data_IF_694253190358
#
_entry.id   IF_694253190358
#
_cell.length_a   1.000
_cell.length_b   1.000
_cell.length_c   1.000
_cell.angle_alpha   90.00
_cell.angle_beta   90.00
_cell.angle_gamma   90.00
#
_symmetry.space_group_name_H-M   'P 1'
#
loop_
_entity.id
_entity.type
_entity.pdbx_description
1 polymer ?
#
# COMPACT_ATOMS: atom_id res chain seq x y z
N UNK A 1 34.64 -18.07 60.18
CA UNK A 1 34.31 -16.58 59.34
C UNK A 1 33.29 -17.05 57.88
N UNK A 2 32.91 -16.30 58.28
CA UNK A 2 31.83 -15.94 56.69
C UNK A 2 32.02 -15.22 56.35
N UNK A 3 32.22 -15.99 54.79
CA UNK A 3 31.81 -15.20 53.24
C UNK A 3 30.68 -14.96 52.57
N UNK A 4 29.65 -14.06 52.67
CA UNK A 4 28.86 -13.81 52.13
C UNK A 4 29.24 -12.72 51.04
N UNK A 5 29.41 -12.94 49.48
CA UNK A 5 29.42 -11.96 48.45
C UNK A 5 28.69 -12.70 47.06
N UNK A 6 27.40 -12.83 46.97
CA UNK A 6 26.66 -11.63 46.37
C UNK A 6 26.23 -11.41 44.98
N UNK A 7 25.40 -12.24 45.07
CA UNK A 7 23.81 -12.49 44.52
C UNK A 7 23.83 -10.84 43.11
N UNK A 8 23.59 -11.04 41.91
CA UNK A 8 23.02 -9.98 40.88
C UNK A 8 23.99 -9.68 39.71
N UNK A 9 24.16 -11.17 38.84
CA UNK A 9 24.23 -10.36 37.30
C UNK A 9 22.73 -10.05 37.00
N UNK A 10 23.17 -9.06 36.34
CA UNK A 10 21.67 -8.32 35.44
C UNK A 10 21.40 -9.26 34.50
N UNK A 11 20.77 -9.91 34.37
CA UNK A 11 20.08 -10.44 33.47
C UNK A 11 19.02 -9.12 32.27
N UNK A 12 19.78 -8.52 32.01
CA UNK A 12 19.28 -7.50 30.67
C UNK A 12 18.60 -8.29 29.19
N UNK A 13 17.25 -8.66 29.80
CA UNK A 13 17.08 -9.51 28.31
C UNK A 13 16.49 -7.84 27.33
N UNK A 14 17.30 -7.71 26.99
CA UNK A 14 16.72 -6.46 25.22
C UNK A 14 15.80 -7.25 24.97
N UNK A 15 14.41 -7.14 25.28
CA UNK A 15 13.12 -6.60 24.43
C UNK A 15 13.39 -5.60 23.11
N UNK A 16 14.38 -6.52 22.28
CA UNK A 16 14.54 -5.63 20.92
C UNK A 16 12.72 -5.92 20.04
N UNK A 17 11.86 -5.45 20.87
CA UNK A 17 10.35 -5.56 19.68
C UNK A 17 11.06 -5.00 18.51
N UNK A 18 11.10 -5.53 17.72
CA UNK A 18 11.83 -5.48 16.19
C UNK A 18 10.33 -5.22 15.28
N UNK A 19 9.74 -4.37 15.61
CA UNK A 19 9.03 -3.65 14.88
C UNK A 19 9.01 -3.93 13.35
N UNK A 20 8.83 -5.31 13.05
CA UNK A 20 8.34 -5.23 11.78
C UNK A 20 7.09 -4.70 10.93
N UNK A 21 7.51 -3.60 10.14
CA UNK A 21 6.08 -3.13 9.76
C UNK A 21 5.57 -3.87 8.74
N UNK A 22 4.31 -4.07 8.67
CA UNK A 22 3.15 -4.99 8.39
C UNK A 22 3.12 -4.41 6.85
N UNK A 23 3.13 -5.18 6.01
CA UNK A 23 2.46 -4.78 4.88
C UNK A 23 0.83 -4.50 4.57
N UNK A 24 0.71 -3.40 3.88
CA UNK A 24 -0.63 -2.58 3.93
C UNK A 24 -1.51 -4.00 2.89
N UNK A 25 -2.38 -4.15 3.33
CA UNK A 25 -3.73 -5.05 2.87
C UNK A 25 -4.92 -4.05 2.88
N UNK A 26 -5.59 -4.46 1.40
CA UNK A 26 -7.16 -3.92 1.40
C UNK A 26 -6.87 -3.31 0.07
N UNK A 27 -8.52 -2.80 -0.13
CA UNK A 27 -8.76 -1.93 -1.51
C UNK A 27 -9.30 -0.69 -1.22
N UNK A 28 -8.96 0.47 -1.70
CA UNK A 28 -9.77 2.13 -1.60
C UNK A 28 -10.13 2.49 -2.90
N UNK A 29 -11.18 3.12 -2.67
CA UNK A 29 -12.09 3.36 -4.18
C UNK A 29 -12.36 4.62 -3.50
N UNK A 30 -12.21 5.60 -4.60
CA UNK A 30 -12.55 6.97 -4.86
C UNK A 30 -13.47 7.18 -5.74
N UNK A 31 -14.46 8.01 -6.01
CA UNK A 31 -15.13 8.55 -6.27
C UNK A 31 -15.53 10.51 -6.78
N UNK A 32 -15.67 11.09 -7.85
CA UNK A 32 -15.53 12.44 -8.11
C UNK A 32 -15.21 13.13 -9.24
N UNK A 33 -14.49 14.04 -9.37
CA UNK A 33 -14.83 15.11 -10.69
C UNK A 33 -13.56 15.37 -10.91
N UNK A 34 -12.86 15.21 -12.30
CA UNK A 34 -11.77 15.53 -12.94
C UNK A 34 -12.11 15.51 -14.01
N UNK A 35 -11.05 16.98 -15.06
CA UNK A 35 -10.99 16.82 -16.24
C UNK A 35 -9.82 16.18 -16.80
N UNK A 36 -9.96 15.42 -17.84
CA UNK A 36 -9.46 15.14 -18.59
C UNK A 36 -8.83 15.63 -19.85
N UNK A 37 -7.51 16.18 -20.17
CA UNK A 37 -7.52 16.05 -21.66
C UNK A 37 -6.67 14.90 -22.29
N UNK A 38 -7.22 14.46 -23.51
CA UNK A 38 -6.96 13.39 -24.29
C UNK A 38 -6.54 13.95 -25.88
N UNK A 39 -4.99 13.12 -26.42
CA UNK A 39 -5.04 13.51 -27.94
C UNK A 39 -5.14 12.39 -28.31
N UNK A 40 -6.17 12.29 -29.61
CA UNK A 40 -6.64 11.01 -30.02
C UNK A 40 -6.74 9.77 -28.93
N UNK A 41 -6.14 9.03 -28.74
CA UNK A 41 -6.32 7.66 -28.28
C UNK A 41 -5.68 7.22 -26.58
N UNK A 42 -5.22 8.65 -26.19
CA UNK A 42 -4.69 8.68 -25.04
C UNK A 42 -4.92 10.17 -23.92
N UNK A 43 -4.77 10.03 -22.82
CA UNK A 43 -4.89 10.94 -21.85
C UNK A 43 -3.07 11.74 -22.13
N UNK A 44 -3.64 12.81 -21.91
CA UNK A 44 -2.47 13.67 -21.67
C UNK A 44 -2.01 14.42 -20.17
N UNK A 45 -3.29 14.64 -20.07
CA UNK A 45 -3.29 15.50 -18.17
C UNK A 45 -4.50 14.80 -17.99
N UNK A 46 -4.47 15.26 -16.31
CA UNK A 46 -5.81 14.66 -15.87
C UNK A 46 -5.74 15.68 -14.34
N UNK A 47 -6.61 16.64 -14.68
CA UNK A 47 -7.05 17.43 -13.33
C UNK A 47 -7.66 17.03 -12.60
N UNK A 48 -7.67 16.89 -11.20
CA UNK A 48 -8.53 16.33 -10.31
C UNK A 48 -9.41 18.00 -9.44
N UNK A 49 -10.37 17.89 -9.21
CA UNK A 49 -11.09 18.47 -8.45
C UNK A 49 -11.84 17.92 -7.28
N UNK A 50 -12.95 17.65 -6.96
CA UNK A 50 -13.35 17.12 -5.52
C UNK A 50 -13.38 15.52 -5.78
N UNK A 51 -12.57 14.80 -5.09
CA UNK A 51 -12.84 13.31 -4.58
C UNK A 51 -13.48 12.91 -3.23
N UNK A 52 -13.94 11.91 -3.11
CA UNK A 52 -13.95 11.43 -2.10
C UNK A 52 -13.96 10.00 -1.76
N UNK A 53 -13.80 9.03 -0.78
CA UNK A 53 -13.68 7.98 -0.53
C UNK A 53 -15.33 7.27 -1.19
N UNK A 54 -15.15 6.27 -1.76
CA UNK A 54 -16.33 5.45 -2.01
C UNK A 54 -16.61 4.45 -1.17
N UNK A 55 -15.42 3.54 -1.13
CA UNK A 55 -15.54 2.00 -0.40
C UNK A 55 -13.83 2.05 -0.01
N UNK A 56 -13.79 1.64 1.01
CA UNK A 56 -12.97 1.09 1.79
C UNK A 56 -12.49 -0.45 2.43
N UNK A 57 -11.38 -1.05 2.35
CA UNK A 57 -11.72 -2.33 2.88
C UNK A 57 -9.76 -2.74 3.74
N UNK A 58 -9.64 -3.59 4.70
CA UNK A 58 -8.57 -3.86 4.92
C UNK A 58 -7.98 -2.64 5.98
N UNK A 59 -6.33 -2.91 6.35
CA UNK A 59 -5.71 -1.78 6.78
C UNK A 59 -6.07 -0.05 6.64
N UNK A 60 -6.78 0.25 6.12
CA UNK A 60 -7.39 1.63 5.46
C UNK A 60 -8.36 1.88 6.40
N UNK A 61 -9.32 0.98 7.36
CA UNK A 61 -9.68 1.21 8.49
C UNK A 61 -9.25 0.90 9.80
N UNK A 62 -9.39 1.87 10.94
CA UNK A 62 -10.40 2.97 11.04
C UNK A 62 -10.11 3.97 10.68
N UNK A 63 -8.68 3.91 10.11
CA UNK A 63 -8.81 5.71 10.33
C UNK A 63 -9.21 6.56 8.65
N UNK A 64 -9.77 5.57 7.75
CA UNK A 64 -10.46 6.33 6.46
C UNK A 64 -11.68 4.87 6.47
N UNK A 65 -12.32 6.21 6.21
CA UNK A 65 -14.06 5.90 6.26
C UNK A 65 -14.50 6.23 4.65
N UNK A 66 -15.73 6.09 4.55
CA UNK A 66 -16.39 6.32 3.28
C UNK A 66 -17.38 7.71 3.22
N UNK A 67 -17.04 8.57 2.39
CA UNK A 67 -17.17 10.21 2.23
C UNK A 67 -16.19 10.95 2.51
N UNK A 68 -15.21 10.28 3.30
CA UNK A 68 -13.53 11.28 3.70
C UNK A 68 -13.27 11.92 2.83
N UNK A 69 -13.03 13.02 2.56
CA UNK A 69 -12.26 14.00 1.56
C UNK A 69 -11.06 13.50 0.77
N UNK A 70 -10.47 13.15 0.24
CA UNK A 70 -9.06 13.01 -0.96
C UNK A 70 -8.55 13.74 -1.21
N UNK A 71 -7.31 14.61 -1.24
CA UNK A 71 -6.38 15.62 -1.80
C UNK A 71 -5.80 14.50 -2.80
N UNK A 72 -5.75 14.72 -4.26
CA UNK A 72 -5.11 14.20 -5.10
C UNK A 72 -4.72 15.77 -5.62
N UNK A 73 -2.91 15.23 -6.70
CA UNK A 73 -2.46 16.34 -6.99
C UNK A 73 -2.58 16.08 -8.50
N UNK A 74 -2.63 17.16 -8.94
CA UNK A 74 -3.04 17.47 -10.00
C UNK A 74 -2.02 16.45 -11.27
N UNK A 75 -2.26 16.25 -12.81
CA UNK A 75 -1.53 15.52 -12.89
C UNK A 75 -1.09 16.31 -14.66
N UNK A 76 -0.23 17.30 -14.91
CA UNK A 76 -0.66 18.40 -16.32
C UNK A 76 0.26 17.48 -17.20
N UNK A 77 1.26 16.16 -16.87
CA UNK A 77 1.64 15.32 -17.89
C UNK A 77 1.26 14.12 -17.17
N UNK A 78 1.01 13.16 -18.11
CA UNK A 78 0.38 11.64 -17.42
C UNK A 78 2.19 11.21 -17.24
N UNK A 79 2.70 11.13 -16.35
CA UNK A 79 3.92 10.52 -15.56
C UNK A 79 4.23 10.12 -13.78
N UNK A 80 5.20 9.47 -13.86
CA UNK A 80 5.17 8.90 -12.56
C UNK A 80 5.43 9.53 -11.47
N UNK A 81 4.69 10.26 -10.39
CA UNK A 81 3.88 11.15 -9.58
C UNK A 81 4.11 10.81 -8.22
N UNK A 82 5.00 11.64 -7.54
CA UNK A 82 5.14 11.68 -5.83
C UNK A 82 4.06 11.93 -5.31
N UNK A 83 3.26 11.35 -4.16
CA UNK A 83 2.02 12.06 -3.64
C UNK A 83 0.88 12.62 -4.44
N UNK A 84 0.59 11.55 -5.16
CA UNK A 84 -0.72 11.51 -5.96
C UNK A 84 -1.89 11.87 -5.38
N UNK A 85 -1.73 11.21 -4.73
CA UNK A 85 -3.01 11.31 -3.00
C UNK A 85 -2.87 11.07 -2.06
N UNK A 86 -3.21 11.51 -1.17
CA UNK A 86 -3.43 10.90 0.17
C UNK A 86 -4.61 11.49 1.05
N UNK A 87 -4.89 10.59 2.10
CA UNK A 87 -6.39 10.73 3.01
C UNK A 87 -5.43 10.14 4.09
N UNK A 88 -6.17 10.00 5.27
CA UNK A 88 -5.79 9.30 7.14
C UNK A 88 -4.52 8.96 7.40
N UNK A 89 -3.57 9.68 7.12
CA UNK A 89 -2.34 9.66 6.71
C UNK A 89 -1.62 8.27 6.11
N UNK A 90 -2.12 8.16 4.91
CA UNK A 90 -1.74 7.35 3.51
C UNK A 90 -1.60 8.38 2.71
N UNK A 91 -0.21 7.81 1.67
CA UNK A 91 0.21 8.40 1.29
C UNK A 91 0.42 7.71 -0.21
N UNK A 92 0.27 7.85 -1.49
CA UNK A 92 0.20 6.96 -2.74
C UNK A 92 1.52 7.57 -3.84
N UNK A 93 2.32 6.87 -3.88
CA UNK A 93 3.04 7.26 -5.20
C UNK A 93 2.56 6.46 -6.14
N UNK A 94 2.55 7.18 -7.57
CA UNK A 94 2.15 6.42 -8.74
C UNK A 94 3.03 5.98 -9.41
N UNK A 95 4.22 5.21 -9.67
CA UNK A 95 5.23 4.65 -9.48
C UNK A 95 5.39 4.27 -11.84
N UNK A 96 3.80 3.66 -12.14
CA UNK A 96 4.28 3.44 -13.46
C UNK A 96 3.03 3.25 -14.17
N UNK A 97 2.62 3.83 -15.60
CA UNK A 97 1.23 3.56 -16.01
C UNK A 97 1.88 2.43 -17.06
N UNK A 98 0.85 1.70 -16.88
CA UNK A 98 0.46 0.67 -17.92
C UNK A 98 -0.34 0.58 -18.95
N UNK A 99 -1.79 1.36 -18.86
CA UNK A 99 -2.65 1.68 -19.87
C UNK A 99 -2.97 2.81 -19.42
N UNK A 100 -2.80 3.45 -20.88
CA UNK A 100 -3.58 5.15 -21.34
C UNK A 100 -4.36 5.07 -22.12
N UNK A 101 -5.68 4.36 -22.41
CA UNK A 101 -6.29 4.56 -23.23
C UNK A 101 -7.64 5.72 -23.30
N UNK A 102 -8.28 5.83 -24.45
CA UNK A 102 -9.31 6.89 -24.41
C UNK A 102 -9.89 5.70 -25.82
N UNK A 103 -11.74 5.66 -25.19
CA UNK A 103 -12.43 4.95 -25.70
C UNK A 103 -13.80 5.83 -26.03
N UNK A 104 -14.26 6.44 -27.03
CA UNK A 104 -15.25 7.48 -27.15
C UNK A 104 -14.93 8.61 -25.60
N UNK A 105 -15.97 8.63 -24.80
CA UNK A 105 -15.48 9.80 -24.01
C UNK A 105 -15.47 9.11 -22.56
N UNK A 106 -14.72 8.10 -22.81
CA UNK A 106 -14.15 7.51 -21.59
C UNK A 106 -12.85 6.95 -21.56
N UNK A 107 -12.05 7.51 -20.24
CA UNK A 107 -10.72 7.53 -20.26
C UNK A 107 -10.74 6.18 -19.38
N UNK A 108 -9.16 5.77 -19.64
CA UNK A 108 -8.80 4.69 -18.75
C UNK A 108 -7.31 4.40 -18.47
N UNK A 109 -7.25 4.41 -17.66
CA UNK A 109 -5.78 4.61 -17.37
C UNK A 109 -5.28 3.70 -16.02
N UNK A 110 -3.74 2.98 -16.33
CA UNK A 110 -4.33 1.66 -14.99
C UNK A 110 -2.50 1.72 -14.86
N UNK A 111 -2.08 1.08 -13.78
CA UNK A 111 -0.59 0.91 -13.37
C UNK A 111 -0.49 0.48 -12.02
N UNK A 112 1.15 0.80 -11.71
CA UNK A 112 1.60 0.39 -10.40
C UNK A 112 2.07 1.78 -9.50
N UNK A 113 1.51 1.12 -8.64
CA UNK A 113 2.24 2.65 -7.21
C UNK A 113 2.52 1.83 -5.87
N UNK A 114 2.82 2.73 -5.18
CA UNK A 114 2.90 2.33 -3.35
C UNK A 114 2.40 3.10 -3.05
N UNK A 115 1.76 2.31 -1.88
CA UNK A 115 0.81 3.22 -0.61
C UNK A 115 1.62 3.10 0.89
N UNK A 116 2.35 3.97 1.11
CA UNK A 116 2.75 4.24 2.40
C UNK A 116 2.27 4.89 3.81
N UNK A 117 2.16 4.55 5.00
CA UNK A 117 1.82 5.27 6.20
C UNK A 117 2.61 4.86 7.45
N UNK A 118 2.92 5.64 8.26
CA UNK A 118 3.66 5.55 9.44
C UNK A 118 2.96 4.13 10.00
N UNK A 119 4.02 3.10 10.59
CA UNK A 119 3.95 1.85 11.05
C UNK A 119 3.57 0.65 10.08
N UNK A 120 3.41 1.18 8.90
CA UNK A 120 3.32 0.13 7.92
C UNK A 120 4.61 0.01 6.95
N UNK A 121 5.18 -0.82 6.31
CA UNK A 121 6.18 -0.81 5.19
C UNK A 121 5.39 -0.32 3.75
N UNK A 122 6.31 -0.05 3.19
CA UNK A 122 5.44 0.69 2.01
C UNK A 122 5.31 -0.24 0.66
N UNK A 123 4.15 -0.78 0.53
CA UNK A 123 3.71 -1.46 -0.02
C UNK A 123 3.16 -1.28 -1.44
N UNK A 124 3.51 -2.23 -2.41
CA UNK A 124 2.92 -1.94 -3.72
C UNK A 124 1.52 -1.92 -3.90
N UNK A 125 0.95 -1.71 -4.62
CA UNK A 125 -0.60 -1.37 -4.79
C UNK A 125 -0.83 -1.26 -6.76
N UNK A 126 -1.72 -2.10 -7.23
CA UNK A 126 -2.06 -1.61 -8.61
C UNK A 126 -3.40 -0.84 -8.80
N UNK A 127 -3.41 0.55 -9.67
CA UNK A 127 -4.51 1.38 -9.21
C UNK A 127 -4.74 1.15 -10.40
N UNK A 128 -6.10 1.78 -11.00
CA UNK A 128 -7.11 2.12 -12.09
C UNK A 128 -7.81 3.83 -12.15
N UNK A 129 -7.80 4.47 -12.99
CA UNK A 129 -8.57 5.52 -13.07
C UNK A 129 -9.45 5.24 -14.35
N UNK A 130 -10.91 5.47 -14.19
CA UNK A 130 -11.68 5.98 -15.17
C UNK A 130 -12.88 6.97 -15.02
N UNK A 131 -12.39 7.71 -16.09
CA UNK A 131 -13.35 9.05 -16.64
C UNK A 131 -14.57 8.76 -17.20
N UNK A 132 -16.22 8.91 -16.82
CA UNK A 132 -17.15 8.94 -17.33
C UNK A 132 -17.78 10.11 -17.05
N UNK A 133 -19.09 9.99 -18.02
CA UNK A 133 -20.04 11.28 -18.25
C UNK A 133 -20.59 11.20 -16.66
N UNK A 134 -20.17 12.42 -15.90
CA UNK A 134 -20.41 12.90 -14.81
C UNK A 134 -19.83 11.92 -12.96
N UNK A 135 -18.93 11.10 -13.66
CA UNK A 135 -18.70 10.19 -12.42
C UNK A 135 -17.16 9.35 -12.70
N UNK A 136 -16.27 10.12 -12.72
CA UNK A 136 -14.70 9.09 -12.53
C UNK A 136 -14.52 8.50 -11.38
N UNK A 137 -14.19 7.26 -11.19
CA UNK A 137 -13.48 6.42 -10.25
C UNK A 137 -12.16 6.40 -10.47
N UNK A 138 -11.45 6.35 -9.33
CA UNK A 138 -10.36 5.56 -9.11
C UNK A 138 -9.74 4.72 -8.25
N UNK A 139 -9.20 3.95 -8.12
CA UNK A 139 -9.08 2.78 -7.25
C UNK A 139 -7.87 2.08 -7.28
N UNK A 140 -7.42 1.70 -5.64
CA UNK A 140 -6.00 1.12 -5.41
C UNK A 140 -6.33 0.03 -4.49
N UNK A 141 -5.39 -1.34 -4.99
CA UNK A 141 -5.54 -2.31 -4.47
C UNK A 141 -4.37 -2.81 -4.14
N UNK A 142 -3.97 -3.27 -2.81
CA UNK A 142 -2.97 -4.26 -2.23
C UNK A 142 -2.05 -5.39 -3.20
N UNK A 143 -1.06 -5.94 -3.63
CA UNK A 143 -0.60 -6.62 -4.24
C UNK A 143 0.26 -7.45 -3.23
N UNK A 144 -0.40 -8.18 -2.71
CA UNK A 144 -0.02 -9.71 -2.27
C UNK A 144 1.19 -9.71 -1.84
N UNK A 145 2.07 -10.32 -1.22
CA UNK A 145 3.13 -10.72 -1.23
C UNK A 145 3.17 -12.41 -1.60
N UNK A 146 3.71 -12.81 -2.54
CA UNK A 146 4.34 -13.95 -3.14
C UNK A 146 4.55 -15.09 -1.93
N UNK A 147 3.22 -15.79 -2.01
CA UNK A 147 3.34 -17.11 -0.73
C UNK A 147 5.03 -17.86 -0.24
N UNK A 148 5.89 -17.93 -1.36
CA UNK A 148 7.20 -18.33 -0.81
C UNK A 148 7.83 -17.77 0.29
N UNK A 149 7.09 -16.57 0.80
CA UNK A 149 8.15 -16.48 2.10
C UNK A 149 7.59 -16.82 3.31
N UNK A 150 6.23 -17.22 3.41
CA UNK A 150 5.96 -17.92 4.46
C UNK A 150 6.53 -19.88 4.01
N UNK A 151 6.53 -19.94 3.31
CA UNK A 151 6.96 -21.38 2.46
C UNK A 151 8.44 -21.45 3.47
N UNK A 152 9.10 -20.13 3.16
CA UNK A 152 10.49 -20.19 3.40
C UNK A 152 10.75 -20.38 4.95
N UNK A 153 9.95 -19.81 6.13
CA UNK A 153 9.74 -19.77 7.21
C UNK A 153 9.09 -21.32 7.84
N UNK A 154 8.14 -21.51 6.86
CA UNK A 154 7.77 -23.07 7.25
C UNK A 154 9.09 -24.02 7.19
N UNK A 155 9.84 -24.03 6.44
CA UNK A 155 11.10 -25.04 5.76
C UNK A 155 11.78 -24.73 6.95
N UNK A 156 12.48 -23.71 7.28
CA UNK A 156 13.20 -23.14 8.15
C UNK A 156 12.80 -23.68 10.07
N UNK A 157 11.50 -24.08 10.01
CA UNK A 157 10.37 -24.63 11.11
C UNK A 157 11.16 -26.23 10.83
N UNK A 158 11.03 -26.37 10.21
CA UNK A 158 10.88 -27.77 9.43
C UNK A 158 12.59 -28.65 9.87
N UNK A 159 13.47 -27.70 8.93
CA UNK A 159 14.87 -27.82 9.49
C UNK A 159 15.01 -28.36 10.91
N UNK A 160 14.27 -27.32 11.33
CA UNK A 160 15.21 -26.89 12.84
C UNK A 160 14.48 -28.13 13.65
N UNK A 161 13.55 -29.09 13.55
CA UNK A 161 12.86 -30.09 14.58
C UNK A 161 13.95 -31.81 14.08
N UNK A 162 14.64 -31.71 13.03
CA UNK A 162 15.12 -32.65 12.29
C UNK A 162 17.00 -33.17 12.59
N UNK A 163 17.07 -32.44 13.91
CA UNK A 163 18.11 -32.34 14.40
C UNK A 163 18.46 -32.64 16.04
N UNK A 164 17.57 -33.45 16.54
CA UNK A 164 17.25 -34.44 17.89
C UNK A 164 17.15 -35.56 17.34
N UNK A 165 17.81 -36.39 17.01
CA UNK A 165 18.35 -37.87 17.28
C UNK A 165 19.22 -38.32 16.67
N UNK A 166 20.42 -38.43 16.96
CA UNK A 166 21.89 -39.54 17.16
C UNK A 166 22.48 -39.55 18.09
N UNK A 167 22.09 -40.38 19.41
CA UNK A 167 22.60 -40.81 20.50
C UNK A 167 22.05 -42.32 20.81
N UNK A 168 22.80 -43.25 19.76
CA UNK A 168 23.20 -44.91 20.30
C UNK A 168 24.33 -45.11 20.07
#
# INVERSE_FOLDING_TARGET
MRKFISLLTVLFLLTSTTTSAMLLEGKIDFTGLSTTTDDGSAVTSLMFSTFEIDAVTGNFIPDVTPGDTVIFSDLPTIVPTIDLWHVGGFEFDLAAITINTVVGSVAIIEGTGFVSKAGYETTPFHWAYSSMLGNNTFSATAVSAPAGAALLGLALLGFGFTRRNHQV
#
